data_IF_143631725417
#
_entry.id   IF_143631725417
#
_cell.length_a   1.000
_cell.length_b   1.000
_cell.length_c   1.000
_cell.angle_alpha   90.00
_cell.angle_beta   90.00
_cell.angle_gamma   90.00
#
_symmetry.space_group_name_H-M   'P 1'
#
loop_
_entity.id
_entity.type
_entity.pdbx_description
1 polymer ?
#
# COMPACT_ATOMS: atom_id res chain seq x y z
N UNK A 1 22.64 20.46 27.14
CA UNK A 1 23.71 19.71 25.99
C UNK A 1 22.55 18.51 26.17
N UNK A 2 22.27 18.57 24.45
CA UNK A 2 21.56 17.97 23.30
C UNK A 2 20.19 17.14 23.56
N UNK A 3 19.31 18.63 23.37
CA UNK A 3 17.90 17.52 23.01
C UNK A 3 18.45 16.72 21.63
N UNK A 4 17.81 16.37 21.13
CA UNK A 4 17.68 16.06 19.31
C UNK A 4 16.40 16.39 19.51
N UNK A 5 16.28 17.00 18.76
CA UNK A 5 14.91 17.88 18.12
C UNK A 5 15.09 16.88 16.97
N UNK A 6 14.34 15.36 16.71
CA UNK A 6 13.82 14.94 15.83
C UNK A 6 12.78 15.72 15.23
N UNK A 7 13.05 16.52 14.12
CA UNK A 7 12.39 17.47 12.90
C UNK A 7 11.90 16.55 11.97
N UNK A 8 10.17 16.74 12.48
CA UNK A 8 9.97 15.43 11.10
C UNK A 8 10.27 15.89 9.87
N UNK A 9 11.36 15.72 9.18
CA UNK A 9 12.07 16.31 8.35
C UNK A 9 11.06 15.55 6.88
N UNK A 10 10.06 16.09 6.54
CA UNK A 10 9.32 15.74 4.89
C UNK A 10 9.67 14.52 4.81
N UNK A 11 8.27 13.93 4.84
CA UNK A 11 7.51 12.84 4.33
C UNK A 11 7.25 14.11 3.26
N UNK A 12 7.09 13.96 1.80
CA UNK A 12 6.57 14.94 0.96
C UNK A 12 4.88 14.17 0.78
N UNK A 13 4.09 14.84 1.25
CA UNK A 13 2.70 14.93 1.14
C UNK A 13 2.48 15.41 -0.78
N UNK A 14 2.00 14.45 -1.30
CA UNK A 14 1.58 14.34 -2.49
C UNK A 14 2.85 14.25 -3.73
N UNK A 15 3.82 13.11 -3.31
CA UNK A 15 3.83 12.21 -4.37
C UNK A 15 2.82 11.20 -4.32
N UNK A 16 2.62 11.17 -5.46
CA UNK A 16 1.42 10.46 -5.94
C UNK A 16 1.99 9.76 -6.69
N UNK A 17 1.95 8.11 -6.79
CA UNK A 17 2.97 7.23 -7.80
C UNK A 17 1.93 7.79 -9.04
N UNK A 18 2.12 8.40 -10.15
CA UNK A 18 1.16 8.47 -11.55
C UNK A 18 0.43 7.50 -12.01
N UNK A 19 -0.13 7.21 -11.35
CA UNK A 19 -1.58 6.27 -11.76
C UNK A 19 -2.34 7.23 -12.77
N UNK A 20 -2.53 6.36 -13.97
CA UNK A 20 -3.44 6.83 -15.32
C UNK A 20 -4.93 5.87 -14.99
N UNK A 21 -4.26 5.14 -13.56
CA UNK A 21 -5.66 4.56 -13.23
C UNK A 21 -5.86 4.33 -11.96
N UNK A 22 -6.84 4.32 -10.84
CA UNK A 22 -7.55 4.66 -9.81
C UNK A 22 -6.93 3.89 -8.74
N UNK A 23 -5.48 2.44 -9.12
CA UNK A 23 -5.15 2.38 -8.28
C UNK A 23 -4.44 2.68 -7.26
N UNK A 24 -5.19 2.80 -5.95
CA UNK A 24 -3.82 3.26 -4.93
C UNK A 24 -2.91 2.62 -4.55
N UNK A 25 -1.45 3.44 -5.08
CA UNK A 25 -0.25 3.20 -4.93
C UNK A 25 0.43 4.14 -3.84
N UNK A 26 1.36 3.33 -3.33
CA UNK A 26 2.03 4.01 -2.11
C UNK A 26 3.88 3.84 -2.33
N UNK A 27 4.42 4.70 -2.26
CA UNK A 27 5.90 4.99 -2.30
C UNK A 27 7.02 4.31 -1.50
N UNK A 28 7.69 3.57 -1.87
CA UNK A 28 8.52 3.22 -0.67
C UNK A 28 9.30 4.36 0.17
N UNK A 29 9.73 4.50 1.18
CA UNK A 29 10.47 5.07 1.99
C UNK A 29 11.82 5.09 1.49
N UNK A 30 12.64 4.01 1.27
CA UNK A 30 13.86 4.10 0.61
C UNK A 30 13.79 3.95 -0.78
N UNK A 31 14.35 4.92 -1.46
CA UNK A 31 14.42 4.77 -2.91
C UNK A 31 15.75 3.79 -3.57
N UNK A 32 15.73 3.35 -4.77
CA UNK A 32 16.65 2.36 -5.53
C UNK A 32 17.92 3.03 -5.31
N UNK A 33 18.86 2.06 -4.74
CA UNK A 33 20.11 2.69 -4.86
C UNK A 33 21.28 3.27 -6.38
N UNK A 34 20.65 2.38 -7.44
CA UNK A 34 21.13 3.03 -8.61
C UNK A 34 21.18 4.75 -9.17
N UNK A 35 22.21 5.24 -8.85
CA UNK A 35 22.97 6.37 -9.04
C UNK A 35 21.99 7.03 -10.74
N UNK A 36 21.31 6.56 -11.65
CA UNK A 36 21.23 6.25 -12.87
C UNK A 36 20.15 6.64 -12.86
N UNK A 37 19.33 6.07 -12.15
CA UNK A 37 17.81 6.09 -11.97
C UNK A 37 17.19 6.63 -10.98
N UNK A 38 17.65 8.01 -9.98
CA UNK A 38 17.04 8.08 -9.08
C UNK A 38 15.47 8.30 -8.62
N UNK A 39 14.57 7.16 -8.64
CA UNK A 39 13.53 6.71 -8.86
C UNK A 39 13.28 6.86 -7.71
N UNK A 40 11.90 6.96 -6.98
CA UNK A 40 10.62 6.35 -6.32
C UNK A 40 10.28 5.38 -6.26
N UNK A 41 10.31 4.34 -5.45
CA UNK A 41 9.53 3.03 -5.92
C UNK A 41 8.11 3.18 -5.69
N UNK A 42 7.33 2.75 -6.81
CA UNK A 42 5.84 2.66 -6.35
C UNK A 42 5.22 1.04 -6.62
N UNK A 43 4.22 0.76 -5.24
CA UNK A 43 4.08 -0.45 -5.11
C UNK A 43 2.22 -0.26 -4.89
N UNK A 44 1.33 -1.24 -5.58
CA UNK A 44 0.05 -1.03 -5.49
C UNK A 44 -0.18 -1.54 -4.29
N UNK A 45 -1.49 -1.22 -3.81
CA UNK A 45 -2.05 -1.59 -2.82
C UNK A 45 -2.21 -2.68 -1.88
N UNK A 46 -2.44 -3.66 -3.12
CA UNK A 46 -2.00 -5.46 -2.77
C UNK A 46 -0.41 -5.90 -2.66
N UNK A 47 0.37 -5.34 -2.60
CA UNK A 47 1.30 -5.32 -2.79
C UNK A 47 1.73 -5.13 -1.39
N UNK A 48 1.36 -4.34 -0.21
CA UNK A 48 1.65 -4.06 1.01
C UNK A 48 1.68 -5.74 1.46
N UNK A 49 2.48 -5.58 2.41
CA UNK A 49 2.05 -7.00 3.68
C UNK A 49 1.75 -8.02 3.08
N UNK A 50 2.06 -8.07 2.13
CA UNK A 50 2.17 -9.68 1.07
C UNK A 50 3.10 -10.40 1.28
N UNK A 51 4.44 -10.47 2.06
CA UNK A 51 5.35 -11.59 2.55
C UNK A 51 5.99 -11.63 1.27
N UNK A 52 5.94 -10.46 0.42
CA UNK A 52 7.06 -10.75 -0.36
C UNK A 52 7.47 -8.98 -0.67
N UNK A 53 8.81 -8.70 0.00
CA UNK A 53 9.33 -7.46 -0.13
C UNK A 53 9.19 -6.89 -2.02
N UNK A 54 8.45 -6.18 -1.83
CA UNK A 54 8.68 -5.32 -2.92
C UNK A 54 9.13 -4.14 -2.79
N UNK A 55 9.60 -3.25 -1.97
CA UNK A 55 10.35 -2.30 -1.26
C UNK A 55 11.60 -2.46 -1.45
N UNK A 56 12.57 -1.80 -1.79
CA UNK A 56 14.33 -1.63 -1.78
C UNK A 56 14.66 -2.32 -0.78
N UNK A 57 14.06 -1.78 0.64
CA UNK A 57 14.36 -1.82 2.24
C UNK A 57 13.06 -2.99 2.48
N UNK A 58 12.69 -3.46 1.66
CA UNK A 58 11.63 -4.29 2.63
C UNK A 58 10.61 -3.67 3.56
N UNK A 59 10.21 -2.23 3.70
CA UNK A 59 9.79 -1.80 4.53
C UNK A 59 8.15 -2.11 4.45
N UNK A 60 7.34 -2.54 3.26
CA UNK A 60 6.54 -2.80 2.85
C UNK A 60 6.14 -4.06 3.26
N UNK A 61 6.96 -4.62 4.25
CA UNK A 61 7.01 -6.23 4.98
C UNK A 61 7.51 -5.93 6.82
N UNK A 62 7.64 -4.49 6.68
CA UNK A 62 8.09 -4.47 8.25
C UNK A 62 6.83 -4.95 8.98
N UNK A 63 7.15 -5.81 10.18
CA UNK A 63 6.43 -6.50 10.67
C UNK A 63 5.38 -5.42 11.78
N UNK A 64 5.68 -4.38 12.21
CA UNK A 64 5.33 -3.24 13.00
C UNK A 64 4.34 -2.91 12.53
N UNK A 65 4.95 -1.81 11.23
CA UNK A 65 3.68 -1.46 10.03
C UNK A 65 2.36 -2.32 9.47
N UNK A 66 3.10 -3.69 9.62
CA UNK A 66 2.16 -4.59 8.57
C UNK A 66 1.07 -4.91 9.97
N UNK A 67 1.25 -5.01 11.37
CA UNK A 67 0.69 -5.32 12.05
C UNK A 67 -0.96 -4.56 12.37
N UNK A 68 -0.73 -3.65 12.12
CA UNK A 68 -2.35 -2.28 11.45
C UNK A 68 -2.62 -2.42 10.04
N UNK A 69 -2.18 -2.97 9.31
CA UNK A 69 -2.62 -2.58 8.16
C UNK A 69 -3.31 -4.19 7.41
N UNK A 70 -3.32 -5.17 8.46
CA UNK A 70 -3.47 -6.44 8.12
C UNK A 70 -4.99 -7.00 9.27
N UNK A 71 -4.32 -5.91 10.09
CA UNK A 71 -6.14 -5.84 11.09
C UNK A 71 -6.97 -5.26 10.03
N UNK A 72 -6.58 -3.90 9.28
CA UNK A 72 -8.09 -3.09 8.93
C UNK A 72 -8.23 -3.92 7.36
N UNK A 73 -7.08 -4.61 6.61
CA UNK A 73 -7.32 -5.42 5.26
C UNK A 73 -8.11 -6.85 5.56
N UNK A 74 -7.81 -7.51 6.65
CA UNK A 74 -9.19 -8.74 7.32
C UNK A 74 -10.35 -8.32 7.52
N UNK A 75 -10.44 -6.95 8.11
CA UNK A 75 -12.09 -6.36 8.17
C UNK A 75 -12.85 -5.76 7.11
N UNK A 76 -12.17 -5.07 6.26
CA UNK A 76 -12.37 -4.63 4.69
C UNK A 76 -12.73 -6.12 3.95
N UNK A 77 -11.88 -7.40 4.01
CA UNK A 77 -12.10 -8.16 3.03
C UNK A 77 -13.07 -8.67 2.91
N UNK A 78 -14.24 -9.27 4.46
CA UNK A 78 -15.61 -9.59 4.61
C UNK A 78 -16.16 -8.88 3.59
N UNK A 79 -16.43 -7.60 4.19
CA UNK A 79 -17.27 -6.67 3.71
C UNK A 79 -17.18 -6.97 1.99
N UNK A 80 -15.79 -6.47 1.90
CA UNK A 80 -15.63 -7.02 0.11
C UNK A 80 -16.35 -8.13 -0.72
N UNK A 81 -16.32 -8.93 0.41
CA UNK A 81 -16.71 -10.43 -0.33
C UNK A 81 -18.11 -10.82 -0.20
N UNK A 82 -18.83 -10.18 0.65
CA UNK A 82 -20.40 -9.87 1.16
C UNK A 82 -20.92 -8.91 -0.23
N UNK A 83 -20.25 -8.02 -0.20
CA UNK A 83 -21.01 -7.15 -1.32
C UNK A 83 -20.73 -7.45 -2.69
N UNK A 84 -19.31 -8.12 -3.06
CA UNK A 84 -18.91 -9.09 -4.30
C UNK A 84 -20.16 -10.01 -4.58
N UNK A 85 -20.20 -10.71 -3.41
CA UNK A 85 -21.30 -12.03 -3.02
C UNK A 85 -22.69 -11.75 -3.66
N UNK A 86 -22.91 -10.86 -2.97
CA UNK A 86 -24.50 -9.97 -3.56
C UNK A 86 -24.12 -9.68 -4.71
N UNK A 87 -23.76 -9.09 -5.35
CA UNK A 87 -23.62 -8.31 -6.40
C UNK A 87 -23.70 -9.35 -7.74
N UNK A 88 -22.44 -10.70 -7.86
CA UNK A 88 -22.80 -11.90 -8.51
C UNK A 88 -24.15 -12.22 -8.20
N UNK A 89 -24.58 -12.61 -7.04
CA UNK A 89 -25.83 -13.51 -7.09
C UNK A 89 -27.11 -12.32 -7.67
N UNK A 90 -27.05 -11.63 -7.40
CA UNK A 90 -27.84 -10.55 -7.80
C UNK A 90 -28.05 -10.40 -9.76
N UNK A 91 -27.21 -10.33 -10.11
CA UNK A 91 -26.30 -10.70 -11.09
C UNK A 91 -26.64 -11.98 -12.42
N UNK A 92 -26.20 -12.63 -11.59
CA UNK A 92 -26.89 -14.46 -11.87
C UNK A 92 -28.29 -14.95 -11.61
N UNK A 93 -29.22 -13.74 -10.65
CA UNK A 93 -30.50 -14.20 -10.14
C UNK A 93 -31.44 -13.10 -11.50
N UNK A 94 -30.71 -12.06 -12.33
CA UNK A 94 -31.68 -11.12 -12.74
C UNK A 94 -30.98 -11.41 -14.68
N UNK A 95 -30.32 -12.31 -14.97
CA UNK A 95 -29.67 -12.45 -16.13
C UNK A 95 -30.14 -13.98 -16.85
N UNK A 96 -31.08 -14.65 -16.40
CA UNK A 96 -32.09 -15.11 -16.61
C UNK A 96 -33.51 -14.71 -16.82
#
# INVERSE_FOLDING_TARGET
MFGILITSSKLPKELRCSSADSVYRFYCPTPFPDQLNSGWVCISFEKLCNGIPDCPGAEDEDPTHCMFYRALQREAYHLRKIIIGHYVKFHLLNNE
#
